data_IF_971326396781
#
_entry.id   IF_971326396781
#
_cell.length_a   1.000
_cell.length_b   1.000
_cell.length_c   1.000
_cell.angle_alpha   90.00
_cell.angle_beta   90.00
_cell.angle_gamma   90.00
#
_symmetry.space_group_name_H-M   'P 1'
#
loop_
_entity.id
_entity.type
_entity.pdbx_description
1 polymer ?
#
# COMPACT_ATOMS: atom_id res chain seq x y z
N UNK A 1 25.29 -12.86 13.36
CA UNK A 1 24.54 -12.03 12.41
C UNK A 1 23.93 -11.43 12.53
N UNK A 2 24.05 -9.41 11.94
CA UNK A 2 22.80 -8.62 12.26
C UNK A 2 21.35 -9.01 11.24
N UNK A 3 20.31 -8.93 11.67
CA UNK A 3 19.04 -8.77 10.99
C UNK A 3 18.97 -8.32 9.78
N UNK A 4 19.67 -6.69 9.85
CA UNK A 4 19.20 -5.84 8.75
C UNK A 4 20.95 -5.50 8.48
N UNK A 5 20.86 -5.34 7.09
CA UNK A 5 22.07 -4.89 6.38
C UNK A 5 22.16 -3.17 6.20
N UNK A 6 23.16 -2.78 6.91
CA UNK A 6 23.11 -1.39 6.70
C UNK A 6 24.09 -0.89 5.98
N UNK A 7 23.94 0.22 5.36
CA UNK A 7 24.87 0.83 4.67
C UNK A 7 25.15 0.50 2.97
N UNK A 8 24.63 -0.47 2.52
CA UNK A 8 24.33 -1.80 0.85
C UNK A 8 23.42 -1.96 0.68
N UNK A 9 22.85 -1.91 -0.34
CA UNK A 9 21.17 -2.70 -0.79
C UNK A 9 21.26 -2.43 -2.28
N UNK A 10 20.76 -3.41 -3.07
CA UNK A 10 20.15 -3.47 -4.06
C UNK A 10 19.23 -2.39 -4.34
N UNK A 11 18.32 -2.19 -3.42
CA UNK A 11 17.05 -1.01 -3.65
C UNK A 11 17.47 0.40 -3.89
N UNK A 12 18.86 0.51 -3.08
CA UNK A 12 19.41 2.25 -2.93
C UNK A 12 20.68 1.92 -4.05
N UNK A 13 20.72 1.24 -5.01
CA UNK A 13 22.11 0.83 -6.24
C UNK A 13 23.31 0.79 -4.96
N UNK A 14 23.68 0.61 -3.98
CA UNK A 14 24.67 0.56 -3.38
C UNK A 14 25.29 -0.86 -2.71
N UNK A 15 26.96 -0.43 -2.31
CA UNK A 15 27.03 -1.54 -1.97
C UNK A 15 28.71 -1.31 -0.94
N UNK A 16 28.95 -1.69 -0.09
CA UNK A 16 30.20 -1.97 0.69
C UNK A 16 31.11 -2.24 -0.18
N UNK A 17 32.82 -1.99 0.12
CA UNK A 17 33.66 -2.60 -0.72
C UNK A 17 34.33 -3.36 -0.11
N UNK A 18 34.01 -3.92 1.54
CA UNK A 18 34.43 -5.38 1.94
C UNK A 18 33.35 -5.61 2.99
N UNK A 19 33.89 -6.49 3.78
CA UNK A 19 32.97 -7.06 4.98
C UNK A 19 32.65 -5.57 5.77
N UNK A 20 31.75 -5.93 6.21
CA UNK A 20 30.73 -4.58 6.86
C UNK A 20 30.90 -5.05 8.34
N UNK A 21 30.58 -4.17 9.61
CA UNK A 21 31.15 -4.21 10.74
C UNK A 21 29.38 -4.60 10.65
N UNK A 22 28.61 -5.30 11.82
CA UNK A 22 27.32 -5.49 11.93
C UNK A 22 26.88 -4.34 12.28
N UNK A 23 27.20 -3.66 13.69
CA UNK A 23 26.52 -2.95 14.08
C UNK A 23 26.70 -1.24 13.48
N UNK A 24 27.79 -1.33 12.91
CA UNK A 24 27.69 0.46 12.13
C UNK A 24 26.96 0.21 10.10
N UNK A 25 27.48 -0.90 9.84
CA UNK A 25 27.75 -1.42 8.47
C UNK A 25 28.28 -0.89 7.72
N UNK A 26 29.31 0.27 8.15
CA UNK A 26 30.80 0.42 7.36
C UNK A 26 31.40 -0.52 7.20
N UNK A 27 32.61 -0.59 6.10
CA UNK A 27 33.29 -1.70 5.62
C UNK A 27 34.33 -1.74 7.14
N UNK A 28 34.64 -2.71 7.34
CA UNK A 28 35.91 -3.45 8.37
C UNK A 28 36.98 -2.45 8.44
N UNK A 29 37.19 -2.02 7.26
CA UNK A 29 38.41 -0.85 6.77
C UNK A 29 37.98 0.16 6.26
N UNK A 30 37.58 1.31 6.68
CA UNK A 30 36.93 2.54 5.86
C UNK A 30 38.25 3.31 4.95
N UNK A 31 38.73 3.10 4.05
CA UNK A 31 40.07 3.78 3.02
C UNK A 31 39.43 5.24 3.06
N UNK A 32 40.89 5.91 3.01
CA UNK A 32 40.98 7.02 2.49
C UNK A 32 40.91 7.18 0.89
N UNK A 33 40.29 7.59 0.15
CA UNK A 33 40.31 8.04 -1.16
C UNK A 33 39.46 6.74 -1.85
N UNK A 34 38.33 6.04 -1.17
CA UNK A 34 37.62 4.94 -1.30
C UNK A 34 36.35 5.41 -2.64
N UNK A 35 36.34 4.82 -3.51
CA UNK A 35 35.39 5.40 -4.26
C UNK A 35 33.78 5.50 -4.23
N UNK A 36 33.62 4.96 -3.25
CA UNK A 36 32.42 5.56 -2.01
C UNK A 36 30.96 5.23 -2.61
N UNK A 37 30.87 3.42 -3.41
CA UNK A 37 29.83 3.34 -3.47
C UNK A 37 28.84 2.61 -2.53
N UNK A 38 29.41 2.66 -1.51
CA UNK A 38 28.04 2.43 0.05
C UNK A 38 27.13 3.26 0.31
N UNK A 39 26.13 3.75 1.42
CA UNK A 39 25.04 4.64 1.13
C UNK A 39 25.52 5.79 2.29
N UNK A 40 26.15 5.35 2.75
CA UNK A 40 27.63 6.36 3.55
C UNK A 40 27.48 7.73 2.99
N UNK A 41 28.87 7.02 1.71
CA UNK A 41 29.46 7.79 0.88
C UNK A 41 28.53 8.20 -0.21
N UNK A 42 27.32 8.06 -0.62
CA UNK A 42 26.44 7.95 -1.91
C UNK A 42 25.74 9.14 -0.85
N UNK A 43 24.85 8.84 0.41
CA UNK A 43 24.21 9.79 1.27
C UNK A 43 25.10 11.38 0.78
N UNK A 44 26.23 11.33 1.40
CA UNK A 44 27.14 12.47 1.56
C UNK A 44 26.99 13.57 0.02
N UNK A 45 27.23 12.53 -0.92
CA UNK A 45 27.00 12.85 -2.50
C UNK A 45 26.51 13.43 -3.00
N UNK A 46 24.93 12.60 -2.63
CA UNK A 46 23.42 12.32 -3.23
C UNK A 46 22.26 12.97 -2.67
N UNK A 47 22.43 12.86 -1.24
CA UNK A 47 21.63 13.36 -0.30
C UNK A 47 20.57 12.93 -0.62
N UNK A 48 19.31 13.15 -0.67
CA UNK A 48 18.03 12.69 -0.49
C UNK A 48 17.69 11.90 -1.39
N UNK A 49 18.01 12.04 -2.67
CA UNK A 49 18.18 10.94 -3.76
C UNK A 49 18.43 9.01 -3.25
N UNK A 50 19.48 9.24 -2.05
CA UNK A 50 19.62 7.79 -1.34
C UNK A 50 18.51 7.30 -0.30
N UNK A 51 17.70 8.31 -0.27
CA UNK A 51 16.63 8.05 0.38
C UNK A 51 15.29 6.67 0.20
N UNK A 52 15.52 6.80 -1.22
CA UNK A 52 14.30 5.86 -1.28
C UNK A 52 14.86 4.83 -2.83
N UNK A 53 14.17 3.84 -3.00
CA UNK A 53 14.26 2.85 -3.96
C UNK A 53 14.48 3.15 -5.16
N UNK A 54 15.50 3.02 -6.15
CA UNK A 54 15.85 3.11 -7.45
C UNK A 54 15.59 1.67 -8.36
N UNK A 55 15.12 2.00 -9.79
CA UNK A 55 15.33 3.08 -10.22
C UNK A 55 13.42 3.47 -9.96
N UNK A 56 13.33 4.57 -9.44
CA UNK A 56 11.74 5.25 -9.46
C UNK A 56 11.00 4.88 -10.70
N UNK A 57 9.42 4.64 -9.82
CA UNK A 57 8.80 3.98 -11.15
C UNK A 57 8.60 2.60 -11.53
N UNK A 58 10.12 2.15 -12.08
CA UNK A 58 9.73 0.73 -12.60
C UNK A 58 10.08 -0.63 -11.56
N UNK A 59 10.07 0.26 -10.08
CA UNK A 59 10.01 -1.02 -9.30
C UNK A 59 9.09 -0.94 -8.06
N UNK A 60 8.93 -2.32 -7.75
CA UNK A 60 7.84 -2.47 -6.06
C UNK A 60 9.91 -3.08 -5.35
N UNK A 61 9.88 -2.56 -4.68
CA UNK A 61 10.19 -2.26 -3.58
C UNK A 61 9.87 -3.53 -2.17
N UNK A 62 10.70 -3.73 -1.50
CA UNK A 62 10.14 -5.35 -0.19
C UNK A 62 11.36 -4.91 0.89
N UNK A 63 11.36 -4.74 2.12
CA UNK A 63 12.28 -4.76 2.97
C UNK A 63 13.28 -5.87 2.52
N UNK A 64 14.62 -5.50 3.56
CA UNK A 64 15.92 -6.18 3.52
C UNK A 64 16.33 -6.72 4.32
N UNK A 65 15.60 -6.26 5.56
CA UNK A 65 15.91 -6.89 6.91
C UNK A 65 14.80 -8.40 7.25
N UNK A 66 15.97 -9.21 7.91
CA UNK A 66 15.65 -10.67 7.85
C UNK A 66 14.75 -10.36 9.21
N UNK A 67 13.49 -10.58 9.40
CA UNK A 67 12.63 -10.73 9.98
C UNK A 67 12.50 -12.10 10.74
N UNK A 68 13.11 -12.26 12.01
CA UNK A 68 13.43 -13.46 12.60
C UNK A 68 12.27 -14.97 12.49
N UNK A 69 10.89 -14.48 12.31
CA UNK A 69 9.87 -15.52 12.45
C UNK A 69 9.54 -14.92 11.62
N UNK A 70 9.07 -15.66 9.90
CA UNK A 70 7.98 -16.01 9.25
C UNK A 70 7.37 -17.47 8.66
N UNK A 71 6.69 -17.49 7.86
CA UNK A 71 5.81 -18.73 7.12
C UNK A 71 6.42 -19.56 7.06
N UNK A 72 8.01 -19.77 7.19
CA UNK A 72 8.78 -20.79 6.87
C UNK A 72 9.33 -21.64 8.16
N UNK A 73 8.82 -21.04 9.43
CA UNK A 73 9.31 -21.53 10.56
C UNK A 73 7.99 -22.37 10.87
N UNK A 74 6.65 -22.10 10.45
CA UNK A 74 5.54 -22.94 10.40
C UNK A 74 5.86 -24.40 9.70
N UNK A 75 5.05 -25.69 10.05
CA UNK A 75 4.82 -26.93 9.77
C UNK A 75 3.27 -27.44 9.15
N UNK A 76 2.59 -27.22 8.54
CA UNK A 76 1.04 -27.64 8.31
C UNK A 76 0.76 -29.39 8.25
N UNK A 77 0.80 -29.10 9.39
CA UNK A 77 0.45 -30.74 10.35
C UNK A 77 -0.53 -31.40 9.59
N UNK A 78 -0.63 -32.54 8.64
CA UNK A 78 -1.26 -33.49 7.81
C UNK A 78 -2.27 -34.67 9.19
N UNK A 79 -3.18 -34.57 8.90
CA UNK A 79 -4.02 -35.92 9.70
C UNK A 79 -4.50 -37.51 9.06
N UNK A 80 -4.24 -38.32 9.44
CA UNK A 80 -4.45 -39.39 8.79
C UNK A 80 -5.98 -40.03 9.29
N UNK A 81 -6.54 -38.99 9.80
CA UNK A 81 -8.42 -39.49 10.13
C UNK A 81 -9.24 -38.49 9.90
N UNK A 82 -9.79 -38.33 9.10
CA UNK A 82 -11.18 -37.13 9.13
C UNK A 82 -11.02 -35.97 7.54
N UNK A 83 -12.03 -35.41 7.38
CA UNK A 83 -11.95 -34.54 6.45
C UNK A 83 -12.95 -33.35 7.02
N UNK A 84 -12.25 -32.40 6.81
CA UNK A 84 -13.00 -30.83 6.99
C UNK A 84 -13.73 -30.49 5.75
N UNK A 85 -15.05 -29.77 5.93
CA UNK A 85 -16.04 -29.36 4.63
C UNK A 85 -16.78 -30.71 4.24
N UNK A 86 -16.30 -31.67 3.73
CA UNK A 86 -16.97 -32.99 3.72
C UNK A 86 -16.89 -34.43 4.10
N UNK A 87 -17.63 -35.29 3.87
CA UNK A 87 -17.63 -36.55 4.58
C UNK A 87 -16.01 -37.14 4.73
N UNK A 88 -15.71 -37.86 5.80
CA UNK A 88 -14.39 -38.76 5.82
C UNK A 88 -14.10 -39.75 4.59
N UNK A 89 -14.18 -40.05 3.56
CA UNK A 89 -14.10 -41.33 2.98
C UNK A 89 -13.18 -41.13 1.69
N UNK A 90 -12.52 -42.33 1.25
CA UNK A 90 -11.25 -42.29 0.56
C UNK A 90 -11.36 -41.77 -0.88
N UNK A 91 -13.10 -42.35 -1.15
CA UNK A 91 -13.97 -42.18 -2.31
C UNK A 91 -13.77 -40.30 -2.59
N UNK A 92 -14.28 -39.86 -1.53
CA UNK A 92 -14.93 -38.08 -1.18
C UNK A 92 -13.83 -37.29 -1.35
N UNK A 93 -12.93 -37.69 -0.02
CA UNK A 93 -11.79 -36.66 0.11
C UNK A 93 -10.70 -36.61 -0.73
N UNK A 94 -10.64 -36.29 -2.20
CA UNK A 94 -9.63 -36.31 -2.91
C UNK A 94 -9.09 -34.75 -3.52
N UNK A 95 -8.13 -34.21 -3.72
CA UNK A 95 -7.59 -33.31 -4.11
C UNK A 95 -8.59 -32.23 -4.83
N UNK A 96 -8.92 -33.09 -6.08
CA UNK A 96 -9.59 -32.28 -7.39
C UNK A 96 -11.57 -31.61 -6.20
N UNK A 97 -11.55 -32.35 -5.06
CA UNK A 97 -12.70 -31.75 -4.40
C UNK A 97 -12.64 -30.82 -3.44
N UNK A 98 -11.21 -30.25 -3.59
CA UNK A 98 -11.17 -28.91 -2.67
C UNK A 98 -12.25 -27.22 -2.75
N UNK A 99 -12.55 -26.87 -2.05
CA UNK A 99 -13.97 -26.03 -2.50
C UNK A 99 -12.81 -24.34 -1.70
N UNK A 100 -12.13 -23.99 -1.86
CA UNK A 100 -11.74 -22.53 -2.08
C UNK A 100 -12.19 -21.27 -2.20
N UNK A 101 -13.85 -21.74 -2.27
CA UNK A 101 -14.56 -20.50 -2.19
C UNK A 101 -14.92 -19.76 -0.42
N UNK A 102 -14.66 -18.44 -0.64
CA UNK A 102 -14.99 -18.15 0.78
C UNK A 102 -16.04 -16.74 0.48
N UNK A 103 -16.62 -15.92 1.78
CA UNK A 103 -17.68 -14.69 1.74
C UNK A 103 -17.03 -14.06 2.81
N UNK A 104 -16.52 -12.85 2.41
CA UNK A 104 -16.44 -11.44 3.27
C UNK A 104 -17.54 -10.43 3.09
N UNK A 105 -17.66 -9.93 4.49
CA UNK A 105 -18.65 -8.70 5.04
C UNK A 105 -19.21 -8.89 6.23
N UNK A 106 -20.10 -7.81 6.65
CA UNK A 106 -20.46 -8.13 8.19
C UNK A 106 -21.50 -8.48 7.98
N UNK A 107 -22.99 -7.36 6.93
CA UNK A 107 -24.16 -7.59 6.68
C UNK A 107 -24.39 -8.56 5.09
N UNK A 108 -23.81 -7.60 4.18
CA UNK A 108 -23.93 -8.21 2.82
C UNK A 108 -22.80 -8.96 2.51
N UNK A 109 -22.53 -9.89 2.08
CA UNK A 109 -21.48 -10.77 1.51
C UNK A 109 -20.54 -10.92 0.20
N UNK A 110 -19.82 -10.55 0.08
CA UNK A 110 -18.54 -10.36 -1.55
C UNK A 110 -18.60 -12.10 -1.31
N UNK A 111 -19.00 -12.93 -2.15
CA UNK A 111 -18.15 -14.25 -2.79
C UNK A 111 -16.93 -14.16 -3.59
N UNK A 112 -15.93 -15.08 -3.22
CA UNK A 112 -15.25 -14.99 -3.69
C UNK A 112 -14.75 -16.40 -4.10
N UNK A 113 -14.33 -16.79 -5.10
CA UNK A 113 -14.08 -18.09 -5.65
C UNK A 113 -12.41 -18.87 -5.30
N UNK A 114 -11.31 -17.52 -4.10
CA UNK A 114 -10.01 -18.14 -3.50
C UNK A 114 -9.85 -17.41 -2.67
N UNK A 115 -9.20 -17.66 -1.72
CA UNK A 115 -8.96 -17.14 -0.13
C UNK A 115 -7.98 -15.84 -0.39
N UNK A 116 -7.61 -15.60 -1.69
CA UNK A 116 -7.02 -14.21 -1.26
C UNK A 116 -7.03 -12.96 -2.36
N UNK A 117 -6.52 -11.97 -2.36
CA UNK A 117 -6.88 -10.66 -3.24
C UNK A 117 -5.88 -9.90 -3.41
N UNK A 118 -5.51 -9.39 -4.26
CA UNK A 118 -4.47 -8.14 -4.51
C UNK A 118 -4.48 -7.29 -3.48
N UNK A 119 -3.38 -6.84 -3.56
CA UNK A 119 -3.03 -5.18 -2.60
C UNK A 119 -3.24 -3.96 -3.31
N UNK A 120 -3.60 -3.52 -2.04
CA UNK A 120 -3.90 -1.81 -2.72
C UNK A 120 -2.58 -1.44 -3.66
N UNK A 121 -3.12 -0.98 -5.24
CA UNK A 121 -2.58 -0.80 -6.09
C UNK A 121 -2.97 0.70 -6.50
N UNK A 122 -2.09 1.86 -5.25
CA UNK A 122 -2.47 2.89 -5.54
C UNK A 122 -2.23 4.00 -7.11
N UNK A 123 -1.36 5.11 -7.14
CA UNK A 123 -1.07 5.83 -8.23
C UNK A 123 0.18 6.43 -8.81
N UNK A 124 1.12 5.06 -8.47
CA UNK A 124 2.45 4.70 -9.10
C UNK A 124 2.47 4.11 -10.67
N UNK A 125 3.17 4.78 -11.05
CA UNK A 125 3.66 4.28 -12.78
C UNK A 125 3.31 2.57 -12.37
N UNK A 126 4.35 2.04 -11.81
CA UNK A 126 4.10 0.73 -12.57
C UNK A 126 2.50 0.18 -11.88
N UNK A 127 1.72 0.74 -11.00
CA UNK A 127 0.40 0.16 -10.74
C UNK A 127 -0.56 0.32 -11.62
N UNK A 128 0.19 1.75 -12.26
CA UNK A 128 -0.87 2.44 -13.64
C UNK A 128 -0.55 1.22 -14.82
N UNK A 129 0.81 0.79 -15.01
CA UNK A 129 0.67 0.35 -16.61
C UNK A 129 0.47 -1.31 -16.14
N UNK A 130 0.28 -1.82 -15.33
CA UNK A 130 0.14 -2.99 -14.85
C UNK A 130 -1.44 -3.53 -14.39
N UNK A 131 -1.53 -2.19 -14.18
CA UNK A 131 -2.99 -2.22 -13.57
C UNK A 131 -4.25 -3.55 -14.51
N UNK A 132 -4.22 -3.18 -16.09
CA UNK A 132 -4.99 -3.97 -16.80
C UNK A 132 -5.21 -5.57 -16.84
N UNK A 133 -3.96 -6.11 -16.62
CA UNK A 133 -3.80 -7.23 -16.52
C UNK A 133 -3.70 -7.79 -14.90
N UNK A 134 -4.20 -7.26 -14.03
CA UNK A 134 -3.98 -7.26 -12.47
C UNK A 134 -5.60 -7.33 -12.52
N UNK A 135 -6.49 -6.04 -13.03
CA UNK A 135 -7.63 -6.06 -13.39
C UNK A 135 -8.66 -7.36 -13.44
N UNK A 136 -8.37 -7.59 -14.70
CA UNK A 136 -8.77 -8.63 -15.60
C UNK A 136 -8.31 -10.21 -14.66
N UNK A 137 -7.01 -10.05 -14.24
CA UNK A 137 -6.48 -11.69 -13.37
C UNK A 137 -7.81 -11.54 -12.54
N UNK A 138 -7.96 -10.77 -11.30
CA UNK A 138 -8.99 -10.53 -10.32
C UNK A 138 -10.14 -10.88 -11.29
N UNK A 139 -10.85 -10.07 -11.74
CA UNK A 139 -12.19 -10.68 -12.12
C UNK A 139 -12.46 -11.53 -12.27
N UNK A 140 -11.42 -12.31 -13.65
CA UNK A 140 -11.93 -13.64 -14.18
C UNK A 140 -11.65 -14.98 -13.15
N UNK A 141 -10.27 -14.70 -11.77
CA UNK A 141 -10.17 -15.42 -10.73
C UNK A 141 -11.21 -15.20 -9.45
N UNK A 142 -12.38 -14.09 -9.91
CA UNK A 142 -13.82 -14.67 -8.76
C UNK A 142 -13.33 -13.74 -7.73
N UNK A 143 -11.97 -12.67 -7.55
CA UNK A 143 -11.82 -12.21 -6.16
C UNK A 143 -11.77 -10.38 -6.10
N UNK A 144 -11.45 -10.07 -5.17
CA UNK A 144 -11.05 -8.50 -4.77
C UNK A 144 -10.09 -7.91 -5.04
N UNK A 145 -9.79 -6.60 -6.23
CA UNK A 145 -9.26 -5.78 -6.82
C UNK A 145 -9.27 -4.30 -5.67
N UNK A 146 -8.16 -4.28 -5.49
CA UNK A 146 -8.70 -2.66 -4.43
C UNK A 146 -7.67 -1.79 -5.26
N UNK A 147 -8.08 -0.68 -5.74
CA UNK A 147 -8.11 0.36 -6.25
C UNK A 147 -6.99 0.86 -5.19
N UNK A 148 -5.49 1.36 -4.96
CA UNK A 148 -5.28 2.26 -4.14
C UNK A 148 -4.77 3.68 -4.07
N UNK A 149 -4.84 4.48 -3.29
CA UNK A 149 -4.66 5.79 -2.48
C UNK A 149 -4.36 7.12 -4.25
N UNK A 150 -4.75 8.00 -4.04
CA UNK A 150 -4.02 9.27 -4.44
C UNK A 150 -4.83 9.12 -6.49
N UNK A 151 -5.40 8.08 -6.66
CA UNK A 151 -5.43 7.81 -8.18
C UNK A 151 -6.45 9.28 -9.17
N UNK A 152 -7.15 9.53 -8.75
CA UNK A 152 -7.93 10.64 -9.11
C UNK A 152 -7.30 11.85 -9.11
N UNK A 153 -6.33 12.16 -8.03
CA UNK A 153 -5.68 13.62 -7.88
C UNK A 153 -4.28 13.44 -8.64
N UNK A 154 -4.12 12.37 -8.63
CA UNK A 154 -2.33 11.65 -10.01
C UNK A 154 -2.65 12.26 -11.60
N UNK A 155 -3.74 11.44 -11.67
CA UNK A 155 -4.25 11.66 -13.29
C UNK A 155 -4.90 13.63 -13.68
N UNK A 156 -3.62 13.72 -14.57
CA UNK A 156 -3.44 15.30 -15.02
C UNK A 156 -4.54 15.06 -16.08
N UNK A 157 -5.92 14.55 -16.21
CA UNK A 157 -6.94 14.71 -16.82
C UNK A 157 -7.94 15.00 -16.08
N UNK A 158 -7.80 14.76 -14.62
CA UNK A 158 -8.75 14.73 -13.87
C UNK A 158 -9.60 16.34 -13.45
N UNK A 159 -10.94 16.48 -13.68
CA UNK A 159 -11.60 17.52 -13.23
C UNK A 159 -11.82 17.80 -11.71
N UNK A 160 -11.33 18.33 -11.28
CA UNK A 160 -11.62 18.40 -9.49
C UNK A 160 -11.94 20.21 -9.91
N UNK A 161 -13.50 20.00 -9.21
CA UNK A 161 -14.25 21.33 -8.78
C UNK A 161 -14.78 21.75 -7.17
N UNK A 162 -14.86 22.48 -6.45
CA UNK A 162 -14.54 23.01 -5.28
C UNK A 162 -14.77 21.95 -4.35
N UNK A 163 -13.25 21.61 -4.38
CA UNK A 163 -12.90 20.40 -3.86
C UNK A 163 -13.41 19.07 -4.08
N UNK A 164 -14.23 18.66 -5.13
CA UNK A 164 -14.74 17.54 -5.38
C UNK A 164 -14.12 17.17 -6.59
N UNK A 165 -14.13 15.97 -6.66
CA UNK A 165 -13.61 14.95 -8.25
C UNK A 165 -15.02 14.96 -8.80
N UNK A 166 -14.88 15.67 -10.36
CA UNK A 166 -16.25 15.14 -10.80
C UNK A 166 -15.85 14.63 -12.21
N UNK A 167 -14.39 15.00 -12.67
CA UNK A 167 -14.29 13.53 -13.54
C UNK A 167 -13.00 13.24 -13.05
N UNK A 168 -12.33 11.53 -13.25
CA UNK A 168 -11.32 11.40 -13.41
C UNK A 168 -10.86 9.87 -14.46
N UNK A 169 -10.17 10.03 -15.69
CA UNK A 169 -10.54 9.30 -17.01
C UNK A 169 -10.14 7.83 -15.95
N UNK A 170 -8.61 8.36 -15.13
CA UNK A 170 -8.08 7.20 -14.80
C UNK A 170 -8.65 5.90 -13.59
N UNK A 171 -9.36 7.00 -12.57
CA UNK A 171 -10.14 5.79 -11.97
C UNK A 171 -11.55 5.33 -13.01
N UNK A 172 -12.26 5.78 -13.55
CA UNK A 172 -12.79 5.30 -14.55
C UNK A 172 -12.43 4.06 -15.44
N UNK A 173 -11.53 3.81 -16.25
CA UNK A 173 -10.39 3.25 -16.81
C UNK A 173 -10.21 1.85 -15.95
N UNK A 174 -10.00 1.70 -14.31
CA UNK A 174 -9.66 1.25 -13.52
C UNK A 174 -10.69 0.35 -13.11
N UNK A 175 -11.85 0.79 -12.85
CA UNK A 175 -12.82 0.12 -12.42
C UNK A 175 -13.43 -0.78 -13.87
N UNK A 176 -13.66 0.52 -14.48
CA UNK A 176 -14.16 -0.27 -15.98
C UNK A 176 -13.72 -1.68 -16.53
N UNK A 177 -12.04 -1.97 -16.45
CA UNK A 177 -11.61 -2.80 -16.93
C UNK A 177 -12.00 -4.32 -16.02
N UNK A 178 -12.23 -3.81 -14.72
CA UNK A 178 -12.88 -5.04 -13.71
C UNK A 178 -14.08 -5.69 -14.22
N UNK A 179 -14.96 -4.47 -14.32
CA UNK A 179 -16.19 -4.93 -14.44
C UNK A 179 -16.65 -5.43 -15.56
N UNK A 180 -15.79 -5.23 -17.16
CA UNK A 180 -15.57 -6.36 -18.28
C UNK A 180 -15.53 -7.70 -17.99
N UNK A 181 -14.85 -7.91 -16.97
CA UNK A 181 -14.75 -9.17 -17.23
C UNK A 181 -15.24 -9.71 -15.71
N UNK A 182 -16.78 -9.20 -15.08
CA UNK A 182 -17.27 -9.27 -13.81
C UNK A 182 -18.10 -10.67 -14.06
N UNK A 183 -18.13 -11.96 -13.18
CA UNK A 183 -18.68 -12.52 -13.09
C UNK A 183 -20.15 -12.90 -12.21
N UNK A 184 -19.60 -11.81 -11.36
CA UNK A 184 -20.66 -11.90 -10.08
C UNK A 184 -19.85 -12.40 -8.82
N UNK A 185 -18.68 -12.27 -8.77
CA UNK A 185 -17.53 -12.71 -7.85
C UNK A 185 -16.92 -11.52 -7.62
N UNK A 186 -15.91 -11.19 -6.66
CA UNK A 186 -15.11 -10.33 -6.30
C UNK A 186 -15.93 -9.15 -5.82
N UNK A 187 -14.47 -8.12 -6.14
CA UNK A 187 -15.24 -6.70 -6.10
C UNK A 187 -13.94 -5.80 -6.34
N UNK A 188 -14.42 -4.50 -6.77
CA UNK A 188 -13.42 -3.60 -6.81
C UNK A 188 -13.68 -2.43 -5.79
N UNK A 189 -12.25 -2.30 -4.54
CA UNK A 189 -12.43 -1.47 -3.51
C UNK A 189 -11.78 -0.36 -4.06
N UNK A 190 -12.44 0.70 -3.74
CA UNK A 190 -11.41 2.03 -3.52
C UNK A 190 -10.47 2.62 -2.50
N UNK A 191 -9.79 2.55 -2.27
CA UNK A 191 -9.09 3.41 -1.10
C UNK A 191 -9.18 4.48 -0.95
N UNK A 192 -9.17 4.82 0.34
CA UNK A 192 -9.44 6.10 0.47
C UNK A 192 -8.10 6.69 1.21
N UNK A 193 -7.31 7.64 1.84
CA UNK A 193 -6.44 8.28 2.30
C UNK A 193 -7.03 9.55 2.95
N UNK A 194 -6.27 10.62 3.38
CA UNK A 194 -6.81 11.56 3.80
C UNK A 194 -6.68 12.85 2.41
N UNK A 195 -6.29 12.48 1.56
CA UNK A 195 -6.16 13.47 0.51
C UNK A 195 -7.31 13.00 -0.15
N UNK A 196 -7.54 11.52 -0.58
CA UNK A 196 -8.91 11.16 -1.41
C UNK A 196 -10.25 12.03 -0.59
N UNK A 197 -10.11 11.85 0.52
CA UNK A 197 -11.26 12.18 1.57
C UNK A 197 -11.93 13.34 1.33
N UNK A 198 -10.72 14.37 0.95
CA UNK A 198 -10.93 16.05 1.17
C UNK A 198 -11.18 16.50 0.30
N UNK A 199 -10.73 15.23 -1.52
CA UNK A 199 -11.47 15.29 -2.57
C UNK A 199 -12.70 14.48 -2.86
N UNK A 200 -13.27 13.81 -1.93
CA UNK A 200 -14.65 13.05 -1.77
C UNK A 200 -14.61 12.06 -3.16
N UNK A 201 -13.37 11.16 -3.16
CA UNK A 201 -13.30 10.14 -4.16
C UNK A 201 -14.11 9.15 -4.24
N UNK A 202 -14.53 8.77 -2.72
CA UNK A 202 -15.49 8.30 -2.25
C UNK A 202 -16.89 8.41 -3.09
N UNK A 203 -17.39 9.37 -2.70
CA UNK A 203 -18.71 9.91 -3.34
C UNK A 203 -18.88 10.10 -4.73
N UNK A 204 -17.65 10.38 -5.50
CA UNK A 204 -16.92 9.82 -7.16
C UNK A 204 -17.69 8.69 -7.24
N UNK A 205 -16.93 7.53 -6.76
CA UNK A 205 -16.55 6.84 -7.28
C UNK A 205 -17.95 5.60 -7.17
N UNK A 206 -18.71 5.96 -5.93
CA UNK A 206 -19.87 5.55 -5.95
C UNK A 206 -20.69 6.08 -6.49
N UNK A 207 -20.84 7.40 -6.84
CA UNK A 207 -22.00 8.01 -7.48
C UNK A 207 -22.01 8.02 -9.12
N UNK A 208 -20.72 7.68 -9.65
CA UNK A 208 -20.29 8.07 -10.88
C UNK A 208 -19.88 6.44 -11.35
N UNK A 209 -18.91 6.09 -10.67
CA UNK A 209 -18.70 4.51 -11.05
C UNK A 209 -19.39 2.83 -10.47
N UNK A 210 -20.21 3.63 -10.02
CA UNK A 210 -21.32 2.34 -9.13
C UNK A 210 -19.95 1.23 -8.44
N UNK A 211 -19.07 2.10 -7.77
CA UNK A 211 -18.42 1.23 -6.69
C UNK A 211 -19.23 0.97 -5.84
N UNK A 212 -19.24 -0.03 -5.00
CA UNK A 212 -19.77 -0.43 -4.14
C UNK A 212 -18.81 -0.83 -2.31
N UNK A 213 -17.90 -1.12 -2.70
CA UNK A 213 -17.37 -1.29 -1.36
C UNK A 213 -15.46 0.00 -1.40
N UNK A 214 -15.89 0.79 -0.10
CA UNK A 214 -14.85 1.25 -0.26
C UNK A 214 -13.94 1.13 1.29
N UNK A 215 -12.24 1.20 1.38
CA UNK A 215 -11.66 0.90 2.15
C UNK A 215 -10.71 2.10 2.70
N UNK A 216 -11.25 2.44 4.20
CA UNK A 216 -9.96 3.28 4.44
C UNK A 216 -9.05 3.14 4.83
N UNK A 217 -7.74 3.74 4.31
CA UNK A 217 -6.37 3.34 4.88
C UNK A 217 -5.75 4.43 6.19
N UNK A 218 -5.73 3.08 6.84
CA UNK A 218 -4.70 3.93 8.34
C UNK A 218 -3.22 3.81 7.62
N UNK A 219 -2.88 3.05 7.57
CA UNK A 219 -1.11 2.74 7.10
C UNK A 219 -1.19 1.33 5.89
N UNK A 220 -0.42 0.66 5.94
CA UNK A 220 0.74 -0.40 5.05
C UNK A 220 1.84 -1.46 6.02
N UNK A 221 1.63 -1.84 5.03
CA UNK A 221 2.85 -3.12 5.62
C UNK A 221 4.32 -2.61 5.56
N UNK A 222 4.67 -1.85 4.19
CA UNK A 222 6.04 -1.19 3.76
C UNK A 222 6.53 0.07 4.80
N UNK A 223 6.01 0.27 5.61
CA UNK A 223 5.66 2.06 6.25
C UNK A 223 4.33 2.48 7.21
N UNK A 224 4.62 3.28 7.58
CA UNK A 224 3.71 3.40 8.36
C UNK A 224 3.54 5.50 8.50
N UNK A 225 3.78 5.58 7.16
CA UNK A 225 3.51 6.97 6.97
C UNK A 225 1.82 6.98 5.71
N UNK A 226 2.07 8.11 5.15
CA UNK A 226 1.49 8.07 4.02
C UNK A 226 1.88 7.59 2.49
N UNK A 227 1.60 7.36 1.60
CA UNK A 227 2.13 7.35 0.35
C UNK A 227 3.47 8.71 0.13
N UNK A 228 4.05 8.36 -0.85
CA UNK A 228 5.17 8.99 -1.79
C UNK A 228 4.80 8.99 -2.69
N UNK A 229 5.37 10.02 -3.91
CA UNK A 229 5.54 9.89 -5.75
C UNK A 229 6.55 10.92 -5.94
N UNK A 230 7.52 10.59 -6.19
CA UNK A 230 8.62 11.93 -7.37
C UNK A 230 7.62 12.34 -8.36
N UNK A 231 8.08 13.42 -8.52
CA UNK A 231 7.10 14.13 -9.75
C UNK A 231 8.36 14.90 -10.45
N UNK A 232 8.58 14.47 -11.94
CA UNK A 232 9.83 14.95 -12.85
C UNK A 232 9.97 16.13 -13.37
N UNK A 233 8.78 17.25 -13.26
CA UNK A 233 8.49 18.01 -13.80
C UNK A 233 7.68 19.09 -12.84
N UNK A 234 8.15 20.63 -12.92
CA UNK A 234 7.35 21.56 -12.59
C UNK A 234 5.72 22.06 -12.73
N UNK A 235 5.78 21.52 -13.75
CA UNK A 235 4.00 21.60 -13.98
C UNK A 235 3.21 20.43 -13.04
N UNK A 236 3.59 19.42 -13.13
CA UNK A 236 2.68 18.43 -12.10
C UNK A 236 3.16 19.00 -11.06
N UNK A 237 4.19 19.24 -10.19
CA UNK A 237 4.34 19.39 -8.78
C UNK A 237 3.51 20.98 -8.62
N UNK A 238 3.30 21.92 -9.75
CA UNK A 238 2.10 22.64 -9.34
C UNK A 238 0.64 22.83 -9.32
N UNK A 239 0.87 21.40 -10.41
CA UNK A 239 -1.05 20.97 -10.17
C UNK A 239 -0.95 19.78 -9.24
N UNK A 240 -0.70 19.64 -8.37
CA UNK A 240 -0.93 18.73 -7.56
C UNK A 240 -0.79 19.48 -5.95
N UNK A 241 0.02 20.86 -6.20
CA UNK A 241 0.11 21.79 -4.80
C UNK A 241 -1.25 22.31 -4.82
N UNK A 242 -1.62 22.85 -6.24
CA UNK A 242 -3.00 23.84 -6.47
C UNK A 242 -4.40 22.92 -5.94
N UNK A 243 -4.28 21.35 -6.38
CA UNK A 243 -5.03 20.24 -6.16
C UNK A 243 -5.09 20.07 -3.94
N UNK A 244 -4.20 20.80 -3.63
CA UNK A 244 -3.99 20.70 -2.18
C UNK A 244 -3.00 19.65 -1.62
N UNK A 245 -2.41 19.19 -2.32
CA UNK A 245 -1.47 18.61 -1.96
C UNK A 245 -0.07 19.28 -1.65
N UNK A 246 0.76 18.03 -0.58
CA UNK A 246 1.87 18.54 -0.10
C UNK A 246 2.57 18.38 -0.82
N UNK A 247 3.81 19.23 -1.82
CA UNK A 247 4.97 18.95 -2.61
C UNK A 247 5.33 19.67 -2.68
N UNK A 248 7.15 19.54 -1.73
CA UNK A 248 8.09 19.06 -1.36
C UNK A 248 9.14 19.06 -2.67
N UNK A 249 10.41 20.16 -2.81
CA UNK A 249 10.16 21.49 -2.36
C UNK A 249 9.22 22.29 -2.77
N UNK A 250 8.98 23.39 -1.88
CA UNK A 250 7.40 24.53 -2.65
C UNK A 250 7.53 24.58 -4.36
N UNK A 251 6.79 24.58 -5.09
CA UNK A 251 6.78 24.26 -6.17
C UNK A 251 6.41 25.88 -7.05
N UNK A 252 5.83 26.61 -5.48
CA UNK A 252 5.42 27.82 -5.75
C UNK A 252 6.49 28.79 -5.64
N UNK A 253 7.23 28.75 -5.04
CA UNK A 253 8.92 29.30 -4.70
C UNK A 253 9.57 29.75 -6.13
N UNK A 254 9.98 31.07 -6.49
CA UNK A 254 10.51 31.80 -7.80
C UNK A 254 11.59 30.66 -7.73
N UNK A 255 12.27 31.02 -6.39
CA UNK A 255 14.37 30.16 -6.14
C UNK A 255 13.95 28.65 -6.08
N UNK A 256 13.03 28.05 -6.04
CA UNK A 256 13.25 26.38 -6.09
C UNK A 256 12.64 26.41 -7.80
N UNK A 257 11.73 26.86 -8.41
CA UNK A 257 11.84 27.04 -9.60
C UNK A 257 12.92 27.25 -10.55
N UNK A 258 13.80 28.23 -9.84
CA UNK A 258 14.80 28.60 -10.52
C UNK A 258 16.03 27.92 -10.41
N UNK A 259 16.36 26.75 -9.51
CA UNK A 259 16.90 25.26 -9.10
C UNK A 259 16.93 24.67 -9.78
N UNK A 260 15.43 24.04 -9.88
CA UNK A 260 14.91 23.20 -10.73
C UNK A 260 14.82 23.13 -12.12
N UNK A 261 14.96 24.32 -12.89
CA UNK A 261 15.39 24.98 -13.89
C UNK A 261 17.41 24.75 -14.58
N UNK A 262 18.00 25.19 -13.75
CA UNK A 262 19.03 24.74 -13.62
C UNK A 262 19.90 23.97 -13.35
N UNK A 263 18.79 22.78 -13.07
CA UNK A 263 19.43 21.67 -12.38
C UNK A 263 19.90 21.05 -11.04
N UNK A 264 19.59 21.89 -10.40
CA UNK A 264 20.08 21.59 -8.93
C UNK A 264 19.54 20.62 -8.64
N UNK A 265 18.41 20.58 -8.85
CA UNK A 265 17.66 18.69 -8.43
C UNK A 265 16.51 18.37 -9.68
N UNK A 266 16.58 17.44 -9.56
CA UNK A 266 15.86 16.80 -10.74
C UNK A 266 14.49 16.73 -11.12
N UNK A 267 14.02 16.22 -9.52
CA UNK A 267 12.27 15.74 -9.00
C UNK A 267 11.86 16.40 -7.70
N UNK A 268 10.57 16.63 -7.59
CA UNK A 268 9.66 17.27 -6.84
C UNK A 268 9.13 15.89 -5.99
N UNK A 269 8.76 15.88 -4.65
CA UNK A 269 8.10 14.90 -3.64
C UNK A 269 7.15 15.39 -3.33
N UNK A 270 5.69 14.53 -3.45
CA UNK A 270 4.62 14.61 -3.25
C UNK A 270 4.02 13.36 -2.30
N UNK A 271 3.97 14.27 -1.02
CA UNK A 271 3.76 13.16 0.25
C UNK A 271 2.39 13.46 0.65
N UNK A 272 1.79 12.20 1.56
CA UNK A 272 0.37 12.14 1.48
C UNK A 272 0.25 12.34 3.25
N UNK A 273 -0.66 13.28 3.75
CA UNK A 273 -0.59 13.80 5.33
C UNK A 273 -1.07 12.07 5.91
N UNK A 274 -0.32 12.60 7.58
CA UNK A 274 -0.56 11.23 7.76
C UNK A 274 -1.58 11.39 8.73
N UNK A 275 -2.87 10.48 8.53
CA UNK A 275 -4.01 10.79 9.78
C UNK A 275 -3.57 10.03 10.82
N UNK A 276 -4.80 10.95 11.19
CA UNK A 276 -4.89 11.14 12.93
C UNK A 276 -5.96 9.89 13.23
N UNK A 277 -6.08 8.85 13.51
CA UNK A 277 -7.01 8.60 13.83
C UNK A 277 -7.73 8.84 15.24
N UNK A 278 -9.18 9.18 15.09
CA UNK A 278 -10.00 9.30 16.20
C UNK A 278 -11.42 8.29 16.07
N UNK A 279 -11.89 8.05 17.59
CA UNK A 279 -12.58 6.98 17.59
C UNK A 279 -14.30 7.64 16.92
N UNK A 280 -14.63 8.11 17.09
CA UNK A 280 -16.07 8.95 16.90
C UNK A 280 -15.79 9.85 15.78
N UNK A 281 -14.33 10.00 14.80
CA UNK A 281 -14.55 9.90 13.55
C UNK A 281 -14.72 9.07 12.84
N UNK A 282 -13.99 8.10 13.34
CA UNK A 282 -14.11 6.75 12.45
C UNK A 282 -15.41 6.66 12.29
N UNK A 283 -16.27 6.12 13.58
CA UNK A 283 -17.58 5.39 13.39
C UNK A 283 -18.18 6.86 12.34
N UNK A 284 -18.51 8.09 12.25
CA UNK A 284 -19.34 9.39 11.90
C UNK A 284 -18.93 8.54 10.34
N UNK A 285 -17.44 8.60 10.08
CA UNK A 285 -16.80 8.22 8.72
C UNK A 285 -17.43 7.42 8.08
N UNK A 286 -17.27 6.06 9.10
CA UNK A 286 -18.43 4.60 8.34
C UNK A 286 -19.39 5.02 7.96
N UNK A 287 -20.52 5.46 9.06
CA UNK A 287 -21.95 5.93 8.70
C UNK A 287 -21.91 6.77 7.31
N UNK A 288 -21.51 8.20 7.18
CA UNK A 288 -21.19 8.70 5.98
C UNK A 288 -21.06 8.17 4.45
N UNK A 289 -19.75 6.99 4.61
CA UNK A 289 -19.72 6.28 3.53
C UNK A 289 -21.02 5.30 2.97
N UNK A 290 -21.63 4.70 4.12
CA UNK A 290 -23.11 4.04 4.19
C UNK A 290 -23.78 4.79 3.29
N UNK A 291 -24.11 6.29 4.10
CA UNK A 291 -25.18 6.95 3.41
C UNK A 291 -24.98 7.43 1.76
N UNK A 292 -23.38 7.73 1.52
CA UNK A 292 -23.44 7.94 -0.11
C UNK A 292 -23.74 7.12 -1.04
N UNK A 293 -23.81 5.60 -0.53
CA UNK A 293 -24.33 4.86 -0.72
C UNK A 293 -22.75 3.39 -0.74
N UNK A 294 -22.26 3.29 -0.58
CA UNK A 294 -20.89 2.42 0.01
C UNK A 294 -21.88 1.22 0.50
N UNK A 295 -21.82 0.18 -0.12
CA UNK A 295 -22.16 -1.17 0.73
C UNK A 295 -21.06 -2.01 1.29
N UNK A 296 -20.38 -1.81 1.00
CA UNK A 296 -19.02 -2.30 2.39
C UNK A 296 -18.32 -1.31 2.50
N UNK A 297 -18.24 -0.88 4.07
CA UNK A 297 -16.63 -0.28 4.27
C UNK A 297 -15.47 -0.91 4.75
N UNK A 298 -14.18 -1.14 4.64
CA UNK A 298 -13.13 -2.14 4.74
C UNK A 298 -12.41 -0.76 5.54
N UNK A 299 -11.68 -1.55 6.36
CA UNK A 299 -10.35 -0.35 6.88
C UNK A 299 -8.72 -1.69 6.78
N UNK A 300 -7.97 -0.88 6.03
CA UNK A 300 -6.63 -1.64 6.21
C UNK A 300 -5.86 -0.88 7.12
N UNK A 301 -5.08 -1.75 7.57
CA UNK A 301 -3.92 -1.24 8.77
C UNK A 301 -2.82 -1.19 8.14
N UNK A 302 -1.49 -0.85 8.97
CA UNK A 302 -0.44 -0.98 8.67
C UNK A 302 0.17 -1.92 9.93
N UNK A 303 1.73 -1.76 9.73
CA UNK A 303 2.39 -2.62 10.70
C UNK A 303 2.87 -1.88 12.14
N UNK A 304 1.55 -1.38 12.73
CA UNK A 304 1.62 -0.49 13.60
C UNK A 304 1.82 -1.00 15.24
N UNK A 305 2.37 -0.32 16.30
CA UNK A 305 2.18 -0.79 17.35
C UNK A 305 1.00 -1.26 18.15
N UNK A 306 1.15 -2.62 19.12
CA UNK A 306 0.17 -3.13 19.40
C UNK A 306 -1.20 -2.21 20.27
N UNK A 307 -0.85 -1.47 20.91
CA UNK A 307 -2.55 -0.89 21.05
C UNK A 307 -3.11 0.63 20.06
N UNK A 308 -2.53 0.42 18.59
CA UNK A 308 -2.98 0.81 17.67
C UNK A 308 -3.91 -0.02 16.63
N UNK A 309 -2.86 -1.19 16.85
CA UNK A 309 -3.81 -2.70 16.54
C UNK A 309 -5.05 -3.00 17.03
N UNK A 310 -5.02 -3.25 18.54
CA UNK A 310 -6.02 -3.03 19.56
C UNK A 310 -7.19 -1.75 19.00
N UNK A 311 -7.13 -0.62 19.16
CA UNK A 311 -7.82 0.45 18.48
C UNK A 311 -8.52 0.04 16.88
N UNK A 312 -7.81 -0.57 16.20
CA UNK A 312 -8.15 -0.80 14.69
C UNK A 312 -9.36 -2.34 14.83
N UNK A 313 -9.07 -2.91 15.33
CA UNK A 313 -9.75 -4.18 16.17
C UNK A 313 -11.35 -3.58 16.37
N UNK A 314 -11.02 -3.15 17.89
CA UNK A 314 -12.31 -2.37 18.16
C UNK A 314 -12.96 -1.70 17.40
N UNK A 315 -12.21 -0.70 16.59
CA UNK A 315 -13.60 0.25 15.80
C UNK A 315 -13.96 -0.22 14.64
N UNK A 316 -13.28 -1.16 14.43
CA UNK A 316 -14.06 -2.18 13.07
C UNK A 316 -15.00 -2.92 13.60
N UNK A 317 -14.77 -3.54 14.14
CA UNK A 317 -15.83 -4.55 15.43
C UNK A 317 -17.09 -3.13 15.63
N UNK A 318 -16.92 -2.62 16.41
CA UNK A 318 -17.98 -1.69 16.90
C UNK A 318 -18.42 -0.53 15.75
N UNK A 319 -18.14 -0.54 14.72
CA UNK A 319 -18.19 0.29 13.12
C UNK A 319 -18.99 -1.02 12.81
N UNK A 320 -19.22 -1.94 12.75
CA UNK A 320 -19.34 -3.41 11.99
C UNK A 320 -18.96 -3.22 10.57
N UNK A 321 -17.59 -2.98 10.44
CA UNK A 321 -16.94 -2.83 8.73
C UNK A 321 -17.18 -4.22 8.33
N UNK A 322 -16.96 -4.54 6.87
CA UNK A 322 -17.01 -5.90 6.03
C UNK A 322 -15.13 -6.34 6.22
N UNK A 323 -14.55 -6.14 6.11
CA UNK A 323 -13.07 -6.61 5.96
C UNK A 323 -12.18 -5.62 6.97
N UNK A 324 -11.09 -5.68 7.84
CA UNK A 324 -9.89 -5.17 8.25
C UNK A 324 -8.70 -6.04 7.57
N UNK A 325 -8.08 -5.48 6.83
CA UNK A 325 -6.82 -6.08 6.44
C UNK A 325 -5.46 -5.51 7.85
N UNK A 326 -4.64 -6.69 7.87
CA UNK A 326 -3.90 -6.43 8.74
C UNK A 326 -2.57 -6.29 8.12
N UNK A 327 -1.93 -5.38 7.99
CA UNK A 327 -0.50 -5.22 7.05
C UNK A 327 0.67 -5.60 7.70
N UNK A 328 1.47 -6.65 8.17
CA UNK A 328 2.63 -6.61 8.84
C UNK A 328 3.83 -5.72 7.90
N UNK A 329 5.15 -5.30 9.05
CA UNK A 329 6.49 -5.18 8.48
C UNK A 329 6.83 -6.07 6.91
N UNK A 330 7.63 -5.46 6.24
CA UNK A 330 7.86 -6.22 5.55
C UNK A 330 7.13 -6.32 4.07
N UNK A 331 6.14 -5.36 4.10
CA UNK A 331 5.42 -5.21 2.52
C UNK A 331 6.06 -4.00 2.11
N UNK A 332 5.52 -4.54 0.51
CA UNK A 332 6.36 -3.76 -0.59
C UNK A 332 5.18 -2.36 -0.94
N UNK A 333 6.64 -1.34 -1.59
CA UNK A 333 5.79 -0.01 -1.83
C UNK A 333 7.07 -0.08 -3.22
N UNK A 334 6.24 1.13 -4.18
CA UNK A 334 6.58 1.63 -5.49
C UNK A 334 8.03 2.68 -4.84
N UNK A 335 7.71 3.55 -3.39
CA UNK A 335 8.26 4.50 -2.86
C UNK A 335 8.19 4.39 -1.59
N UNK A 336 9.06 4.91 -1.06
CA UNK A 336 9.28 5.19 0.63
C UNK A 336 10.81 5.49 1.20
N UNK A 337 10.98 6.16 2.00
CA UNK A 337 11.74 6.03 2.81
C UNK A 337 12.72 4.73 3.19
N UNK A 338 14.09 4.48 2.58
CA UNK A 338 14.19 2.72 2.41
C UNK A 338 14.96 2.23 4.12
N UNK A 339 15.16 2.98 4.84
CA UNK A 339 15.14 2.79 5.86
C UNK A 339 13.73 2.79 7.14
N UNK A 340 13.29 3.41 6.72
CA UNK A 340 11.56 3.05 7.13
C UNK A 340 10.83 1.72 6.70
N UNK A 341 11.37 1.40 5.65
CA UNK A 341 11.03 0.23 5.23
C UNK A 341 11.65 -1.14 5.98
N UNK A 342 12.57 -1.07 6.31
CA UNK A 342 13.40 -2.22 6.70
C UNK A 342 12.91 -2.11 8.50
N UNK A 343 13.09 -0.75 9.07
CA UNK A 343 13.14 -0.91 10.60
C UNK A 343 11.60 -0.19 11.04
N UNK A 344 10.67 0.13 10.40
CA UNK A 344 9.47 0.22 11.21
C UNK A 344 8.47 -0.90 11.01
N UNK A 345 7.60 -0.71 12.38
CA UNK A 345 6.53 -1.71 12.18
C UNK A 345 6.77 -3.05 12.92
N UNK A 346 5.67 -4.03 13.01
CA UNK A 346 5.94 -5.02 13.28
C UNK A 346 5.76 -6.13 12.45
N UNK A 347 6.44 -7.10 12.64
CA UNK A 347 6.34 -8.10 11.24
C UNK A 347 5.26 -9.20 11.34
N UNK A 348 4.80 -9.76 10.20
CA UNK A 348 3.75 -9.92 10.18
C UNK A 348 3.08 -11.27 11.12
N UNK A 349 4.15 -12.17 11.64
CA UNK A 349 3.91 -12.94 12.08
C UNK A 349 3.26 -12.92 13.46
N UNK A 350 4.43 -12.29 14.37
CA UNK A 350 3.82 -11.14 15.32
C UNK A 350 2.90 -10.55 15.84
N UNK A 351 2.14 -9.89 14.61
CA UNK A 351 1.13 -8.98 14.42
C UNK A 351 0.17 -9.77 14.33
N UNK A 352 -0.18 -11.09 13.38
CA UNK A 352 -1.15 -12.01 13.70
C UNK A 352 -1.37 -12.60 14.62
N UNK A 353 -0.03 -12.64 15.31
CA UNK A 353 0.05 -13.27 16.97
C UNK A 353 -1.05 -12.51 18.12
N UNK A 354 -0.87 -11.10 18.14
CA UNK A 354 -1.61 -9.86 18.19
C UNK A 354 -2.78 -9.37 18.23
N UNK A 355 -3.44 -10.20 16.62
CA UNK A 355 -4.55 -9.88 16.40
C UNK A 355 -5.66 -10.91 17.05
N UNK A 356 -5.17 -12.25 16.89
CA UNK A 356 -5.71 -13.33 17.38
C UNK A 356 -6.10 -13.25 19.12
N UNK A 357 -4.73 -12.32 19.69
CA UNK A 357 -5.80 -11.74 21.15
C UNK A 357 -6.62 -10.96 21.19
N UNK A 358 -6.70 -10.45 20.51
CA UNK A 358 -7.64 -8.86 20.57
C UNK A 358 -8.84 -9.38 19.86
#
# INVERSE_FOLDING_TARGET
>A
MSFSRINASAATSTRTRTESSPCSGMCVVCLDGCPGTCEIAMSALRGREMLYPQPFGQVTAGSAKEYPIDFSHFSIQGSCVGAEGMEADSDKAIFPNVDLSLEIGAKEKIKLKVPFFTGALGSTEIARVHWENMAIGAAICGTIIVIGENVCAMDPRSEIKNGRVVRSPEMKRRVGIFKDWDEGYGEVVVQMNVEDTRLKVAEYAIEKLGVRAVELKWGQGAKDIGGEVKLPSLKKALQLNDRGYLVFPNPEDPEVQKEFKEGVFGEFERHSRLGMVDEEEFYRKVEELREVGAKYVTLKTGAYRPRDLARAVKFASNARIDLLTVDGAGGGTGMSPWRMMNEWGIPTVYLECLLYNY
#
